data_IF_609894914808
#
_entry.id   IF_609894914808
#
_cell.length_a   1.000
_cell.length_b   1.000
_cell.length_c   1.000
_cell.angle_alpha   90.00
_cell.angle_beta   90.00
_cell.angle_gamma   90.00
#
_symmetry.space_group_name_H-M   'P 1'
#
loop_
_entity.id
_entity.type
_entity.pdbx_description
1 polymer ?
#
# COMPACT_ATOMS: atom_id res chain seq x y z
N UNK A 1 41.94 -4.33 -31.70
CA UNK A 1 42.05 -4.63 -29.88
C UNK A 1 41.66 -3.90 -29.23
N UNK A 2 40.53 -3.76 -28.83
CA UNK A 2 39.55 -3.33 -27.77
C UNK A 2 38.01 -3.90 -27.08
N UNK A 3 38.18 -5.23 -27.55
CA UNK A 3 36.47 -6.06 -27.53
C UNK A 3 36.79 -7.00 -26.51
N UNK A 4 37.73 -7.01 -25.37
CA UNK A 4 37.98 -7.63 -24.17
C UNK A 4 37.64 -7.47 -22.93
N UNK A 5 36.89 -5.87 -23.16
CA UNK A 5 36.75 -5.46 -21.70
C UNK A 5 35.47 -5.85 -21.19
N UNK A 6 34.50 -6.21 -22.11
CA UNK A 6 33.59 -6.83 -21.46
C UNK A 6 33.96 -8.07 -20.73
N UNK A 7 34.93 -8.73 -20.57
CA UNK A 7 34.97 -9.85 -19.77
C UNK A 7 35.42 -9.66 -18.48
N UNK A 8 35.95 -8.73 -18.38
CA UNK A 8 36.29 -8.38 -17.07
C UNK A 8 35.64 -7.45 -15.95
N UNK A 9 34.42 -7.09 -16.22
CA UNK A 9 33.37 -6.53 -15.17
C UNK A 9 32.30 -7.84 -15.09
N UNK A 10 32.55 -9.35 -15.17
CA UNK A 10 31.92 -9.71 -14.57
C UNK A 10 32.44 -10.74 -13.49
N UNK A 11 33.67 -10.02 -13.00
CA UNK A 11 34.37 -10.87 -12.06
C UNK A 11 34.69 -10.26 -10.93
N UNK A 12 33.77 -9.25 -10.39
CA UNK A 12 33.97 -8.77 -8.75
C UNK A 12 32.47 -8.12 -8.83
N UNK A 13 31.83 -8.90 -7.80
CA UNK A 13 32.21 -9.56 -6.67
C UNK A 13 30.77 -10.24 -6.31
N UNK A 14 31.36 -11.50 -4.93
CA UNK A 14 29.90 -12.24 -4.57
C UNK A 14 30.21 -11.73 -3.12
N UNK A 15 29.36 -12.15 -2.31
CA UNK A 15 28.69 -12.42 -1.07
C UNK A 15 28.73 -11.11 0.05
N UNK A 16 28.33 -10.35 1.12
CA UNK A 16 26.68 -11.70 1.89
C UNK A 16 25.98 -10.94 2.96
N UNK A 17 24.71 -11.68 2.81
CA UNK A 17 23.50 -11.39 3.57
C UNK A 17 23.90 -10.77 4.89
N UNK A 18 23.31 -9.69 5.18
CA UNK A 18 22.65 -9.27 6.75
C UNK A 18 20.85 -9.82 6.55
N UNK A 19 20.64 -10.34 7.69
CA UNK A 19 19.29 -10.75 7.79
C UNK A 19 19.26 -10.03 8.86
N UNK A 20 18.02 -8.94 9.30
CA UNK A 20 17.74 -8.70 9.97
C UNK A 20 16.49 -8.65 10.86
N UNK A 21 15.89 -9.46 11.29
CA UNK A 21 15.06 -9.45 11.80
C UNK A 21 14.86 -9.11 13.14
N UNK A 22 14.17 -7.59 13.75
CA UNK A 22 13.83 -6.86 14.30
C UNK A 22 13.07 -6.11 13.89
N UNK A 23 11.48 -6.63 14.52
CA UNK A 23 10.54 -6.03 14.77
C UNK A 23 10.27 -4.90 15.61
N UNK A 24 9.56 -4.08 15.09
CA UNK A 24 9.28 -2.66 16.04
C UNK A 24 9.71 -1.41 15.69
N UNK A 25 8.90 -0.35 14.59
CA UNK A 25 8.41 0.65 14.84
C UNK A 25 7.80 1.42 14.08
N UNK A 26 6.36 1.21 13.76
CA UNK A 26 5.61 2.55 12.88
C UNK A 26 6.61 3.51 12.86
N UNK A 27 6.77 4.10 12.10
CA UNK A 27 6.31 5.55 10.99
C UNK A 27 5.57 5.56 10.32
N UNK A 28 4.50 5.90 10.62
CA UNK A 28 3.21 7.37 9.99
C UNK A 28 3.93 8.01 8.92
N UNK A 29 4.22 7.49 7.40
CA UNK A 29 4.27 7.91 6.06
C UNK A 29 3.05 9.11 6.13
N UNK A 30 3.13 10.44 6.54
CA UNK A 30 2.03 11.17 6.33
C UNK A 30 2.02 11.67 4.94
N UNK A 31 0.83 10.57 4.33
CA UNK A 31 0.94 10.94 2.93
C UNK A 31 -0.32 12.47 2.99
N UNK A 32 0.66 13.39 2.47
CA UNK A 32 -0.24 14.66 1.94
C UNK A 32 -1.48 14.34 1.00
N UNK A 33 -2.22 15.04 2.02
CA UNK A 33 -3.69 15.23 2.08
C UNK A 33 -3.52 16.79 1.49
N UNK A 34 -4.30 16.53 -0.05
CA UNK A 34 -4.56 17.69 -1.03
C UNK A 34 -5.80 17.89 -0.17
N UNK A 35 -5.84 19.37 -0.08
CA UNK A 35 -7.15 20.26 0.35
C UNK A 35 -8.11 20.82 -0.52
N UNK A 36 -9.13 19.79 -0.69
CA UNK A 36 -9.90 19.83 -1.64
C UNK A 36 -11.53 21.02 -0.99
N UNK A 37 -11.17 22.21 -0.98
CA UNK A 37 -12.63 22.71 -0.92
C UNK A 37 -12.66 23.50 -1.60
N UNK A 38 -14.32 22.72 -2.44
CA UNK A 38 -15.07 23.81 -3.04
C UNK A 38 -16.81 22.68 -3.51
N UNK A 39 -17.33 23.07 -2.46
CA UNK A 39 -19.17 22.19 -2.79
C UNK A 39 -18.05 20.55 -2.27
N UNK A 40 -18.37 20.10 -1.39
CA UNK A 40 -17.16 18.97 -1.12
C UNK A 40 -18.54 17.79 -0.89
N UNK A 41 -19.02 17.19 -2.10
CA UNK A 41 -19.23 16.10 -2.09
C UNK A 41 -18.28 14.95 -1.22
N UNK A 42 -18.47 14.67 0.13
CA UNK A 42 -16.86 14.10 0.85
C UNK A 42 -17.14 12.61 0.68
N UNK A 43 -16.50 12.09 -0.44
CA UNK A 43 -15.65 10.69 -0.69
C UNK A 43 -14.98 10.28 0.50
N UNK A 44 -15.30 8.84 0.81
CA UNK A 44 -14.87 8.58 2.00
C UNK A 44 -13.12 8.58 1.20
N UNK A 45 -12.53 8.70 2.34
CA UNK A 45 -10.79 8.92 2.24
C UNK A 45 -10.11 7.18 2.94
N UNK A 46 -9.07 7.02 2.65
CA UNK A 46 -8.45 5.65 2.81
C UNK A 46 -8.40 5.51 4.33
N UNK A 47 -8.46 6.45 5.09
CA UNK A 47 -8.23 6.80 6.55
C UNK A 47 -9.39 6.25 7.29
N UNK A 48 -10.39 6.66 6.56
CA UNK A 48 -11.65 6.32 7.19
C UNK A 48 -12.26 4.69 6.79
N UNK A 49 -11.63 3.90 5.41
CA UNK A 49 -12.26 2.32 5.39
C UNK A 49 -10.99 1.96 6.21
N UNK A 50 -10.01 2.04 6.52
CA UNK A 50 -9.25 1.88 7.18
C UNK A 50 -9.60 1.59 8.74
N UNK A 51 -10.20 3.20 8.98
CA UNK A 51 -10.81 2.85 10.50
C UNK A 51 -12.02 2.03 10.32
N UNK A 52 -12.99 2.00 9.39
CA UNK A 52 -13.98 1.13 9.81
C UNK A 52 -13.25 -0.37 9.65
N UNK A 53 -11.99 -0.62 8.20
CA UNK A 53 -11.94 -1.99 8.82
C UNK A 53 -11.21 -2.28 10.58
N UNK A 54 -10.68 -1.49 11.15
CA UNK A 54 -10.21 -1.74 12.66
C UNK A 54 -11.51 -1.58 13.29
N UNK A 55 -12.59 -1.22 13.36
CA UNK A 55 -13.79 -1.52 14.14
C UNK A 55 -14.42 -2.80 13.82
N UNK A 56 -13.80 -3.33 13.21
CA UNK A 56 -13.97 -5.00 12.41
C UNK A 56 -15.63 -4.71 11.57
N UNK A 57 -15.63 -3.87 10.91
CA UNK A 57 -16.44 -3.14 10.14
C UNK A 57 -16.23 -3.40 8.71
N UNK A 58 -16.18 -4.70 8.31
CA UNK A 58 -15.67 -4.92 7.47
C UNK A 58 -16.69 -4.62 6.22
N UNK A 59 -17.88 -4.80 6.59
CA UNK A 59 -18.85 -4.12 5.35
C UNK A 59 -18.45 -2.60 4.60
N UNK A 60 -18.64 -2.13 5.44
CA UNK A 60 -18.24 -0.26 5.29
C UNK A 60 -17.08 -0.34 4.72
N UNK A 61 -15.70 -0.98 5.36
CA UNK A 61 -14.44 -1.16 4.86
C UNK A 61 -14.67 -1.34 3.49
N UNK A 62 -15.29 -2.59 2.91
CA UNK A 62 -15.39 -3.39 1.32
C UNK A 62 -16.24 -1.42 0.61
N UNK A 63 -17.15 -1.19 1.24
CA UNK A 63 -17.60 -0.06 0.26
C UNK A 63 -16.83 1.03 -0.01
N UNK A 64 -16.21 1.57 1.26
CA UNK A 64 -15.27 2.97 1.21
C UNK A 64 -14.33 2.50 -0.07
N UNK A 65 -13.50 1.96 0.06
CA UNK A 65 -12.64 1.13 -0.44
C UNK A 65 -12.75 0.79 -2.03
N UNK A 66 -14.45 0.50 -2.57
CA UNK A 66 -14.50 0.76 -4.04
C UNK A 66 -14.85 1.43 -4.06
N UNK A 67 -15.28 2.53 -3.43
CA UNK A 67 -15.66 4.03 -3.81
C UNK A 67 -14.51 4.66 -3.83
N UNK A 68 -13.10 4.41 -3.07
CA UNK A 68 -12.13 5.44 -3.06
C UNK A 68 -11.65 4.76 -5.03
N UNK A 69 -11.74 3.73 -5.37
CA UNK A 69 -11.36 3.29 -6.55
C UNK A 69 -12.31 3.77 -7.73
N UNK A 70 -13.48 3.83 -7.69
CA UNK A 70 -14.22 4.32 -8.87
C UNK A 70 -14.15 5.41 -8.91
N UNK A 71 -13.42 6.47 -7.58
CA UNK A 71 -13.40 8.19 -7.56
C UNK A 71 -12.01 8.77 -7.87
N UNK A 72 -11.20 7.86 -7.39
CA UNK A 72 -9.53 8.07 -7.03
C UNK A 72 -8.83 7.70 -8.09
N UNK A 73 -8.94 6.18 -8.47
CA UNK A 73 -8.62 5.39 -9.51
C UNK A 73 -7.55 4.66 -8.64
N UNK A 74 -7.02 3.39 -9.65
CA UNK A 74 -6.73 2.46 -8.64
C UNK A 74 -5.12 2.56 -7.82
N UNK A 75 -4.69 2.01 -7.16
CA UNK A 75 -3.78 1.96 -5.92
C UNK A 75 -3.32 0.66 -5.66
N UNK A 76 -2.51 0.59 -5.49
CA UNK A 76 -2.01 -1.36 -4.89
C UNK A 76 -2.22 -1.44 -3.61
N UNK A 77 -2.20 -0.19 -2.77
CA UNK A 77 -2.72 -0.82 -0.68
C UNK A 77 -4.13 -0.78 -0.93
N UNK A 78 -4.54 0.28 -2.07
CA UNK A 78 -6.17 -0.11 -1.30
C UNK A 78 -7.06 -1.16 -2.15
N UNK A 79 -6.40 -1.87 -2.89
CA UNK A 79 -6.49 -3.73 -3.56
C UNK A 79 -6.30 -4.65 -2.31
N UNK A 80 -5.40 -4.17 -2.15
CA UNK A 80 -4.43 -5.42 -1.12
C UNK A 80 -5.72 -5.29 0.49
N UNK A 81 -5.88 -4.17 0.85
CA UNK A 81 -6.89 -3.84 1.78
C UNK A 81 -8.38 -4.20 1.82
N UNK A 82 -8.56 -3.80 0.19
CA UNK A 82 -10.16 -4.10 0.13
C UNK A 82 -9.93 -5.71 0.26
N UNK A 83 -9.36 -6.63 -0.15
CA UNK A 83 -9.24 -8.04 -0.67
C UNK A 83 -8.98 -8.26 1.44
N UNK A 84 -8.28 -7.84 1.95
CA UNK A 84 -8.25 -8.59 3.56
C UNK A 84 -9.81 -8.03 3.97
N UNK A 85 -10.20 -7.03 3.84
CA UNK A 85 -11.98 -6.32 4.32
C UNK A 85 -12.38 -7.46 3.91
N UNK A 86 -12.57 -8.12 2.24
CA UNK A 86 -13.57 -9.01 1.85
C UNK A 86 -13.35 -10.85 2.69
N UNK A 87 -11.51 -10.99 2.96
CA UNK A 87 -11.66 -12.09 3.94
C UNK A 87 -12.19 -12.07 4.76
N UNK A 88 -12.08 -11.05 6.17
CA UNK A 88 -12.53 -11.06 7.19
C UNK A 88 -13.78 -10.75 7.43
N UNK A 89 -14.65 -9.82 6.21
CA UNK A 89 -16.35 -9.88 6.16
C UNK A 89 -16.98 -11.20 6.11
N UNK A 90 -15.76 -12.05 5.35
CA UNK A 90 -16.67 -14.10 5.17
C UNK A 90 -15.99 -14.58 6.53
N UNK A 91 -15.99 -14.08 7.31
CA UNK A 91 -15.59 -14.35 8.79
C UNK A 91 -14.50 -15.89 8.79
N UNK A 92 -12.97 -15.47 7.17
CA UNK A 92 -12.16 -16.05 7.03
C UNK A 92 -10.73 -15.83 8.04
#
# INVERSE_FOLDING_TARGET
MTKIYFILIFLISFVTVYAQNESDSAQVTAQTEMPQSAAVQTFPTKTEADSAYIRNDFAASVEMYENIIKKRGESSDIYYNLGNSYYKMNNI
#
